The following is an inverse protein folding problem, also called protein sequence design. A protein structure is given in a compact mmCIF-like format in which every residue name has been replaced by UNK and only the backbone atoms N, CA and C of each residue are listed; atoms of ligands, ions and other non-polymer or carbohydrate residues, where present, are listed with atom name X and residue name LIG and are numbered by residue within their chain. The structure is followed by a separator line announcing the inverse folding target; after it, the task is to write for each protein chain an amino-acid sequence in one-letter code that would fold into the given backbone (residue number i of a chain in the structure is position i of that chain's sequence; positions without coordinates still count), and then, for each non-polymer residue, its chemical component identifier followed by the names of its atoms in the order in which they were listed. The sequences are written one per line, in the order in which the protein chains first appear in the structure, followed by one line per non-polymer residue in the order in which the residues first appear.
data_IF_998722590986
#
_entry.id   IF_998722590986
#
_cell.length_a   1.000
_cell.length_b   1.000
_cell.length_c   1.000
_cell.angle_alpha   90.00
_cell.angle_beta   90.00
_cell.angle_gamma   90.00
#
_symmetry.space_group_name_H-M   'P 1'
#
loop_
_entity.id
_entity.type
_entity.pdbx_description
1 polymer ?
#
# COMPACT_ATOMS: atom_id res chain seq x y z
N UNK A 1 -58.97 -53.28 -30.08
CA UNK A 1 -59.08 -54.27 -29.38
C UNK A 1 -58.38 -54.28 -28.25
N UNK A 2 -58.77 -54.63 -27.38
CA UNK A 2 -58.23 -55.12 -25.86
C UNK A 2 -57.51 -54.32 -24.90
N UNK A 3 -58.39 -53.32 -23.93
CA UNK A 3 -58.68 -53.50 -22.57
C UNK A 3 -57.96 -54.26 -21.93
N UNK A 4 -56.80 -54.08 -21.02
CA UNK A 4 -57.16 -54.69 -19.58
C UNK A 4 -56.32 -54.15 -18.50
N UNK A 5 -57.19 -53.65 -17.98
CA UNK A 5 -57.33 -53.86 -16.21
C UNK A 5 -56.26 -53.77 -15.29
N UNK A 6 -56.57 -52.64 -14.89
CA UNK A 6 -56.78 -52.16 -13.11
C UNK A 6 -55.23 -53.06 -12.07
N UNK A 7 -54.62 -52.49 -11.53
CA UNK A 7 -55.01 -52.30 -9.80
C UNK A 7 -54.08 -52.21 -9.13
N UNK A 8 -54.19 -51.44 -8.15
CA UNK A 8 -53.22 -51.17 -6.88
C UNK A 8 -52.13 -51.41 -6.49
N UNK A 9 -50.86 -50.41 -6.47
CA UNK A 9 -50.40 -50.18 -4.91
C UNK A 9 -50.37 -48.90 -4.81
N UNK A 10 -50.66 -48.83 -3.27
CA UNK A 10 -50.74 -47.28 -2.76
C UNK A 10 -49.39 -47.34 -1.62
N UNK A 11 -48.69 -46.05 -1.56
CA UNK A 11 -48.28 -45.58 -0.53
C UNK A 11 -46.38 -45.79 -0.23
N UNK A 12 -45.66 -44.59 -0.72
CA UNK A 12 -44.89 -44.40 0.46
C UNK A 12 -44.24 -42.92 -0.11
N UNK A 13 -43.86 -41.80 1.07
CA UNK A 13 -43.42 -40.58 0.66
C UNK A 13 -43.59 -39.74 -0.49
N UNK A 14 -44.72 -38.68 -0.31
CA UNK A 14 -44.72 -37.15 0.82
C UNK A 14 -43.54 -36.58 0.85
N UNK A 15 -43.46 -35.22 0.51
CA UNK A 15 -42.21 -34.48 0.91
C UNK A 15 -41.29 -34.81 -0.77
N UNK A 16 -40.58 -33.43 -1.26
CA UNK A 16 -41.09 -32.15 -0.88
C UNK A 16 -41.18 -30.82 -2.27
N UNK A 17 -41.71 -30.70 -3.00
CA UNK A 17 -41.75 -29.35 -3.51
C UNK A 17 -42.36 -28.25 -2.83
N UNK A 18 -41.62 -27.68 -2.90
CA UNK A 18 -41.44 -26.20 -2.39
C UNK A 18 -40.47 -25.52 -2.23
N UNK A 19 -39.88 -24.23 -2.61
CA UNK A 19 -38.90 -23.23 -2.51
C UNK A 19 -37.96 -23.00 -3.32
N UNK A 20 -38.22 -23.07 -4.14
CA UNK A 20 -37.15 -21.89 -5.46
C UNK A 20 -37.47 -20.88 -5.10
N UNK A 21 -37.13 -20.14 -3.95
CA UNK A 21 -36.48 -18.55 -3.55
C UNK A 21 -35.64 -17.96 -4.67
N UNK A 22 -36.22 -17.26 -5.27
CA UNK A 22 -34.72 -16.14 -6.01
C UNK A 22 -33.58 -15.88 -4.33
N UNK A 23 -32.71 -16.69 -4.20
CA UNK A 23 -31.25 -16.17 -3.50
C UNK A 23 -31.26 -15.16 -4.85
N UNK A 24 -31.20 -14.09 -4.79
CA UNK A 24 -30.45 -12.89 -4.85
C UNK A 24 -28.98 -12.70 -3.74
N UNK A 25 -28.12 -14.05 -4.19
CA UNK A 25 -26.82 -13.87 -3.84
C UNK A 25 -26.75 -12.21 -3.96
N UNK A 26 -27.02 -11.58 -3.25
CA UNK A 26 -25.97 -9.97 -3.16
C UNK A 26 -24.54 -10.49 -2.91
N UNK A 27 -24.06 -10.79 -4.26
CA UNK A 27 -22.63 -10.22 -4.46
C UNK A 27 -22.15 -9.03 -3.77
N UNK A 28 -21.91 -9.17 -2.63
CA UNK A 28 -21.03 -8.30 -1.94
C UNK A 28 -20.01 -7.97 -3.17
N UNK A 29 -20.10 -7.24 -4.50
CA UNK A 29 -19.06 -6.47 -4.57
C UNK A 29 -17.90 -5.81 -3.52
N UNK A 30 -17.14 -6.97 -3.37
CA UNK A 30 -15.49 -6.59 -2.62
C UNK A 30 -14.85 -5.82 -4.14
N UNK A 31 -15.39 -4.19 -4.07
CA UNK A 31 -14.48 -3.26 -4.93
C UNK A 31 -12.94 -3.72 -4.71
N UNK A 32 -12.41 -4.60 -5.48
CA UNK A 32 -11.28 -4.46 -5.66
C UNK A 32 -10.15 -3.23 -4.86
N UNK A 33 -10.08 -3.91 -3.51
CA UNK A 33 -9.47 -2.60 -3.21
C UNK A 33 -8.24 -2.23 -3.78
N UNK A 34 -8.44 -0.37 -3.48
CA UNK A 34 -7.51 0.36 -4.31
C UNK A 34 -6.25 0.54 -3.72
N UNK A 35 -5.30 -0.73 -3.34
CA UNK A 35 -4.27 -0.45 -2.75
C UNK A 35 -3.35 1.01 -2.75
N UNK A 36 -3.42 1.14 -4.00
CA UNK A 36 -2.59 2.06 -4.19
C UNK A 36 -3.16 3.30 -3.60
N UNK A 37 -3.96 3.68 -3.37
CA UNK A 37 -4.80 4.71 -2.84
C UNK A 37 -5.02 4.79 -1.57
N UNK A 38 -4.92 3.81 -1.07
CA UNK A 38 -4.23 3.65 0.72
C UNK A 38 -2.70 3.93 0.83
N UNK A 39 -1.63 3.77 -0.03
CA UNK A 39 -0.49 3.79 0.20
C UNK A 39 -0.24 5.46 0.17
N UNK A 40 -0.84 5.79 -0.24
CA UNK A 40 -0.70 7.89 -1.27
C UNK A 40 -1.51 8.26 0.22
N UNK A 41 -3.01 7.69 0.29
CA UNK A 41 -3.62 8.32 1.21
C UNK A 41 -2.34 8.52 2.69
N UNK A 42 -1.91 7.35 3.12
CA UNK A 42 -1.10 6.90 3.85
C UNK A 42 0.41 7.86 3.67
N UNK A 43 1.20 8.12 2.66
CA UNK A 43 1.99 8.46 2.56
C UNK A 43 1.78 10.45 2.31
N UNK A 44 0.30 10.84 2.51
CA UNK A 44 0.24 11.71 2.60
C UNK A 44 0.08 12.73 4.39
N UNK A 45 0.13 11.93 4.83
CA UNK A 45 -0.05 12.09 6.29
C UNK A 45 1.41 12.93 6.46
N UNK A 46 1.47 14.30 7.22
CA UNK A 46 2.23 15.46 7.72
C UNK A 46 2.79 14.82 9.19
N UNK A 47 1.63 13.93 9.72
CA UNK A 47 2.53 13.63 11.27
C UNK A 47 3.17 11.97 11.48
N UNK A 48 3.11 11.72 10.15
CA UNK A 48 3.85 9.93 9.93
C UNK A 48 5.14 10.03 10.11
N UNK A 49 5.41 9.51 11.22
CA UNK A 49 7.00 9.09 12.05
C UNK A 49 7.70 9.11 10.85
N UNK A 50 7.56 8.57 9.80
CA UNK A 50 8.62 7.97 8.92
C UNK A 50 8.75 8.60 8.19
N UNK A 51 7.35 9.22 7.49
CA UNK A 51 7.49 10.75 6.47
C UNK A 51 8.46 11.72 6.69
N UNK A 52 8.08 12.50 8.27
CA UNK A 52 8.71 13.51 9.06
C UNK A 52 10.08 13.04 9.07
N UNK A 53 10.65 11.90 9.32
CA UNK A 53 12.01 11.35 9.25
C UNK A 53 12.32 11.68 8.26
N UNK A 54 12.27 11.22 6.70
CA UNK A 54 12.82 11.56 5.92
C UNK A 54 12.50 12.94 4.96
N UNK A 55 11.83 13.59 5.77
CA UNK A 55 11.68 14.92 5.05
C UNK A 55 12.83 15.58 6.35
N UNK A 56 12.87 15.23 7.25
CA UNK A 56 14.16 16.21 8.39
C UNK A 56 15.48 15.78 8.17
N UNK A 57 15.29 14.77 7.80
CA UNK A 57 17.01 14.30 7.47
C UNK A 57 17.61 15.15 6.48
N UNK A 58 18.87 16.14 6.99
CA UNK A 58 19.40 16.73 6.09
C UNK A 58 20.09 16.05 5.12
N UNK A 59 19.91 17.05 3.58
CA UNK A 59 20.56 16.61 2.71
C UNK A 59 21.56 16.15 2.47
N UNK A 60 23.07 17.15 3.13
CA UNK A 60 24.09 16.78 3.52
C UNK A 60 24.48 15.38 4.33
N UNK A 61 23.75 15.28 5.02
CA UNK A 61 23.80 14.07 5.84
C UNK A 61 23.23 13.06 5.29
N UNK A 62 22.22 13.13 4.09
CA UNK A 62 21.48 11.78 3.62
C UNK A 62 22.45 11.33 2.02
N UNK A 63 23.53 12.16 1.57
CA UNK A 63 24.10 12.35 0.58
C UNK A 63 25.33 11.59 0.92
N UNK A 64 25.61 11.06 1.84
CA UNK A 64 27.36 10.93 2.56
C UNK A 64 26.96 9.08 2.23
N UNK A 65 25.42 8.80 1.87
CA UNK A 65 25.08 7.08 2.01
C UNK A 65 24.84 6.31 2.71
N UNK A 66 24.11 5.39 2.76
CA UNK A 66 23.24 4.47 3.75
C UNK A 66 24.24 4.81 5.34
N UNK A 67 25.22 4.30 5.21
CA UNK A 67 25.97 4.33 6.78
C UNK A 67 25.87 5.63 7.42
N UNK A 68 25.71 6.73 6.76
CA UNK A 68 25.98 7.85 7.53
C UNK A 68 24.17 8.46 7.66
N UNK A 69 23.35 8.36 6.58
CA UNK A 69 22.13 8.18 7.18
C UNK A 69 21.54 7.22 8.08
N UNK A 70 21.87 6.17 8.39
CA UNK A 70 21.07 5.35 9.60
C UNK A 70 21.62 5.95 10.96
N UNK A 71 22.77 6.45 10.77
CA UNK A 71 23.38 6.77 12.41
C UNK A 71 22.26 7.90 12.63
N UNK A 72 22.35 8.89 11.76
CA UNK A 72 21.07 10.56 11.48
C UNK A 72 19.69 9.74 12.14
N UNK A 73 19.23 8.91 11.25
CA UNK A 73 17.96 8.14 11.55
C UNK A 73 17.25 7.42 12.69
N UNK A 74 18.78 7.16 13.53
CA UNK A 74 18.09 6.08 14.79
C UNK A 74 18.79 7.34 15.73
N UNK A 75 19.54 8.45 15.68
CA UNK A 75 19.31 9.86 16.77
C UNK A 75 17.80 10.15 16.78
N UNK A 76 17.38 9.81 15.69
CA UNK A 76 16.05 10.94 15.83
C UNK A 76 15.00 10.07 15.18
N UNK A 77 14.47 8.93 15.35
CA UNK A 77 13.75 8.07 15.34
C UNK A 77 12.68 7.57 16.52
N UNK A 78 12.56 8.86 17.51
CA UNK A 78 11.84 8.02 18.81
C UNK A 78 10.77 8.24 18.77
N UNK A 79 10.17 7.87 17.49
CA UNK A 79 8.65 7.84 17.43
C UNK A 79 8.42 6.20 17.10
N UNK A 80 9.27 5.75 16.33
CA UNK A 80 9.75 4.72 15.70
C UNK A 80 9.97 3.41 16.41
N UNK A 81 9.35 1.89 16.73
CA UNK A 81 9.95 1.12 17.55
C UNK A 81 10.63 0.41 16.39
N UNK A 82 11.96 0.59 16.05
CA UNK A 82 12.29 -0.19 15.03
C UNK A 82 14.29 1.02 15.21
N UNK A 83 15.06 -0.16 14.26
CA UNK A 83 16.28 0.18 14.09
C UNK A 83 16.68 0.17 12.63
N UNK A 84 16.99 1.68 11.85
CA UNK A 84 17.91 1.77 10.38
C UNK A 84 19.23 1.03 10.50
N UNK A 85 19.49 0.41 9.18
CA UNK A 85 20.75 -0.64 9.67
C UNK A 85 20.93 -0.43 7.84
N UNK A 86 21.97 0.03 7.36
CA UNK A 86 23.12 0.09 6.20
C UNK A 86 23.18 -0.90 5.64
N UNK A 87 22.62 -1.55 4.38
CA UNK A 87 22.79 -2.98 3.72
C UNK A 87 23.14 -2.69 2.62
N UNK A 88 24.27 -2.23 2.09
CA UNK A 88 24.90 -2.32 0.27
C UNK A 88 24.10 -0.84 0.65
N UNK A 89 23.43 -0.37 -0.89
CA UNK A 89 23.03 0.38 -1.39
C UNK A 89 21.41 0.94 -0.72
N UNK A 90 20.91 0.44 0.06
CA UNK A 90 19.83 0.62 0.75
C UNK A 90 19.76 0.83 2.72
N UNK A 91 18.85 1.86 2.70
CA UNK A 91 18.56 1.87 4.35
C UNK A 91 17.22 1.03 5.02
N UNK A 92 17.70 0.21 5.29
CA UNK A 92 16.98 -1.00 5.83
C UNK A 92 16.60 -0.57 7.46
N UNK A 93 14.99 -0.68 7.66
CA UNK A 93 14.19 -0.59 9.04
C UNK A 93 13.94 -2.02 9.44
N UNK A 94 14.27 -2.30 10.72
CA UNK A 94 14.03 -3.28 11.31
C UNK A 94 13.21 -3.08 12.66
N UNK A 95 12.01 -3.42 12.72
CA UNK A 95 10.90 -3.13 14.15
C UNK A 95 11.72 -4.65 14.99
N UNK A 96 11.53 -3.35 16.44
CA UNK A 96 11.78 -4.36 17.67
C UNK A 96 10.58 -5.30 17.91
N UNK A 97 11.36 -6.59 17.31
CA UNK A 97 10.49 -7.81 18.12
C UNK A 97 9.82 -7.75 19.16
N UNK A 98 8.84 -7.64 20.18
CA UNK A 98 8.64 -8.27 20.88
C UNK A 98 9.17 -9.75 21.38
N UNK A 99 9.62 -10.17 21.82
CA UNK A 99 9.73 -11.66 21.63
C UNK A 99 8.52 -12.21 22.36
N UNK A 100 7.85 -12.92 21.31
CA UNK A 100 6.49 -13.65 21.77
C UNK A 100 7.13 -15.05 21.51
N UNK A 101 7.64 -16.12 22.73
CA UNK A 101 7.94 -17.18 22.02
C UNK A 101 6.48 -18.18 21.04
N UNK A 102 6.83 -18.62 19.78
CA UNK A 102 5.94 -19.24 19.26
C UNK A 102 4.27 -19.56 19.49
N UNK A 103 3.50 -18.42 18.43
CA UNK A 103 2.06 -18.52 18.00
C UNK A 103 2.20 -18.16 16.68
N UNK A 104 1.79 -18.72 15.95
CA UNK A 104 1.30 -18.53 14.42
C UNK A 104 0.89 -17.24 14.66
N UNK A 105 1.05 -16.47 12.71
CA UNK A 105 0.91 -15.42 12.47
C UNK A 105 -0.20 -14.90 12.14
N UNK A 106 -1.31 -14.92 13.63
CA UNK A 106 -2.54 -15.14 13.30
C UNK A 106 -2.95 -14.32 14.57
N UNK A 107 -4.04 -13.06 14.90
CA UNK A 107 -4.66 -12.68 16.07
C UNK A 107 -3.83 -11.52 16.86
N UNK A 108 -2.68 -10.43 15.84
CA UNK A 108 -2.77 -9.10 16.27
C UNK A 108 -4.05 -8.59 15.76
N UNK A 109 -5.03 -8.34 16.28
CA UNK A 109 -6.54 -7.87 15.93
C UNK A 109 -5.90 -6.73 14.86
N UNK A 110 -6.17 -6.38 13.61
CA UNK A 110 -7.08 -5.73 12.99
C UNK A 110 -6.04 -4.62 12.45
N UNK A 111 -4.56 -4.15 12.72
CA UNK A 111 -3.60 -3.67 12.51
C UNK A 111 -2.35 -3.89 11.90
N UNK A 112 -2.33 -4.09 10.65
CA UNK A 112 -0.60 -3.86 10.33
C UNK A 112 -0.03 -2.20 10.59
N UNK A 113 0.45 -2.11 11.99
CA UNK A 113 1.00 -0.61 12.38
C UNK A 113 1.74 0.16 11.11
N UNK A 114 1.13 0.27 10.60
CA UNK A 114 1.11 1.04 9.26
C UNK A 114 2.24 1.86 8.82
N UNK A 115 2.81 2.89 10.11
CA UNK A 115 4.24 3.28 10.42
C UNK A 115 5.49 2.22 10.29
N UNK A 116 4.92 1.05 10.41
CA UNK A 116 6.27 0.18 10.68
C UNK A 116 6.01 -0.81 9.19
N UNK A 117 4.96 -0.89 8.64
CA UNK A 117 5.26 -1.60 7.20
C UNK A 117 5.71 -0.64 6.19
N UNK A 118 5.65 0.80 6.19
CA UNK A 118 6.18 1.46 5.41
C UNK A 118 7.75 1.94 5.41
N UNK A 119 8.33 1.80 7.33
CA UNK A 119 9.36 1.53 7.11
C UNK A 119 9.97 0.50 6.66
N UNK A 120 9.09 -0.84 6.33
CA UNK A 120 9.65 -1.76 5.63
C UNK A 120 9.96 -1.66 4.71
N UNK A 121 8.76 -1.07 4.24
CA UNK A 121 9.14 -1.00 2.56
C UNK A 121 10.08 0.05 2.14
N UNK A 122 10.76 0.60 2.91
CA UNK A 122 12.45 1.22 2.46
C UNK A 122 13.31 0.64 2.22
N UNK A 123 13.11 -1.47 2.63
CA UNK A 123 14.22 -1.87 2.64
C UNK A 123 14.21 -2.68 1.28
N UNK A 124 13.07 -2.34 0.21
CA UNK A 124 13.16 -2.94 -1.32
C UNK A 124 13.53 -1.15 -2.22
N UNK A 125 14.20 -0.13 -1.64
CA UNK A 125 14.44 0.89 -2.14
C UNK A 125 15.91 1.79 -1.92
N UNK A 126 16.50 1.18 -3.34
CA UNK A 126 17.85 2.23 -3.25
C UNK A 126 18.00 3.33 -2.74
N UNK A 127 18.75 3.49 -1.54
CA UNK A 127 18.91 5.24 -0.96
C UNK A 127 18.98 6.30 -2.03
N UNK A 128 19.63 5.70 -3.38
CA UNK A 128 19.70 7.28 -3.59
C UNK A 128 18.46 7.38 -4.64
N UNK A 129 17.55 6.39 -4.86
CA UNK A 129 16.04 6.79 -5.53
C UNK A 129 15.36 7.67 -4.29
N UNK A 130 15.53 6.87 -3.23
CA UNK A 130 14.30 7.94 -1.70
C UNK A 130 15.48 9.48 -2.09
N UNK A 131 16.97 9.64 -2.30
CA UNK A 131 17.48 10.69 -2.16
C UNK A 131 16.54 11.75 -3.40
N UNK A 132 16.63 11.32 -4.61
CA UNK A 132 15.96 11.86 -5.99
C UNK A 132 14.47 12.24 -5.50
N UNK A 133 14.04 11.51 -4.82
CA UNK A 133 12.20 11.56 -4.34
C UNK A 133 12.58 12.86 -3.48
N UNK A 134 13.04 13.01 -2.68
CA UNK A 134 13.33 13.80 -1.23
C UNK A 134 13.38 15.09 -1.90
N UNK A 135 14.60 15.19 -2.90
CA UNK A 135 14.58 16.58 -3.45
C UNK A 135 13.88 16.90 -4.14
N UNK A 136 12.86 16.02 -4.96
CA UNK A 136 11.43 16.52 -5.76
C UNK A 136 10.55 17.16 -5.11
N UNK A 137 10.31 16.33 -3.60
CA UNK A 137 9.41 16.84 -2.55
C UNK A 137 9.57 17.71 -2.03
N UNK A 138 10.92 18.31 -1.63
CA UNK A 138 11.64 19.70 -1.06
C UNK A 138 11.08 20.86 -1.73
N UNK A 139 10.60 20.38 -2.99
CA UNK A 139 10.12 21.96 -4.09
C UNK A 139 8.64 21.67 -3.77
N UNK A 140 8.01 20.76 -2.90
CA UNK A 140 6.71 20.82 -2.60
C UNK A 140 6.20 21.42 -1.38
N UNK A 141 7.20 20.92 -0.69
CA UNK A 141 7.31 21.21 1.02
C UNK A 141 7.41 20.09 2.16
N UNK A 142 7.73 18.94 0.90
CA UNK A 142 8.06 17.72 1.74
C UNK A 142 7.44 16.77 1.20
N UNK A 143 7.75 15.28 1.44
CA UNK A 143 7.18 14.07 1.17
C UNK A 143 5.88 13.86 1.14
N UNK A 144 5.24 14.40 2.04
CA UNK A 144 3.61 14.34 2.51
C UNK A 144 3.13 15.28 1.87
N UNK A 145 3.54 16.21 1.58
CA UNK A 145 2.85 17.11 0.65
C UNK A 145 3.12 17.04 -0.81
N UNK A 146 4.18 16.47 -1.75
CA UNK A 146 4.12 16.03 -2.64
C UNK A 146 3.37 14.77 -2.65
N UNK A 147 3.39 13.68 -2.62
CA UNK A 147 2.07 12.52 -1.98
C UNK A 147 0.85 13.05 -1.86
N UNK A 148 0.29 14.40 -1.22
CA UNK A 148 -1.13 14.68 -1.06
C UNK A 148 -1.97 15.36 -2.45
N UNK A 149 -0.97 15.86 -3.07
CA UNK A 149 -0.81 16.43 -4.83
C UNK A 149 -0.95 15.77 -5.71
N UNK A 150 0.05 14.24 -5.44
CA UNK A 150 -0.43 13.17 -6.08
C UNK A 150 -1.37 12.40 -5.72
N UNK A 151 -2.34 12.29 -4.72
CA UNK A 151 -2.95 11.35 -4.30
C UNK A 151 -4.23 12.03 -4.64
N UNK A 152 -4.25 13.15 -4.60
CA UNK A 152 -5.62 14.52 -5.25
C UNK A 152 -6.01 14.46 -6.71
N UNK A 153 -4.27 14.20 -7.43
CA UNK A 153 -4.73 13.85 -8.91
C UNK A 153 -4.66 12.39 -9.17
N UNK A 154 -4.75 11.35 -8.40
CA UNK A 154 -4.51 9.97 -8.43
C UNK A 154 -6.13 9.91 -8.47
N UNK A 155 -7.11 10.40 -7.48
CA UNK A 155 -8.06 9.99 -7.11
C UNK A 155 -9.14 10.38 -8.58
N UNK A 156 -8.79 12.03 -9.19
CA UNK A 156 -9.66 12.06 -10.10
C UNK A 156 -9.08 11.17 -11.43
N UNK A 157 -7.61 11.19 -11.54
CA UNK A 157 -7.41 10.55 -12.76
C UNK A 157 -8.36 8.56 -12.61
N UNK A 158 -8.21 8.11 -11.71
CA UNK A 158 -9.36 6.62 -10.98
C UNK A 158 -10.74 7.14 -11.36
N UNK A 159 -11.10 8.70 -11.21
CA UNK A 159 -12.94 8.87 -11.41
C UNK A 159 -12.89 8.82 -12.71
N UNK A 160 -11.74 9.14 -13.76
CA UNK A 160 -12.00 9.57 -15.39
C UNK A 160 -11.65 8.14 -16.15
N UNK A 161 -12.07 6.38 -15.26
CA UNK A 161 -11.52 5.28 -15.49
C UNK A 161 -10.71 4.67 -15.67
N UNK A 162 -9.62 5.34 -15.13
CA UNK A 162 -7.72 5.01 -15.81
C UNK A 162 -7.64 3.51 -14.37
N UNK A 163 -7.24 2.68 -15.12
CA UNK A 163 -6.18 1.38 -13.94
C UNK A 163 -5.68 2.28 -13.27
N UNK A 164 -5.22 1.76 -12.33
CA UNK A 164 -4.40 2.29 -10.75
C UNK A 164 -2.94 2.66 -11.62
N UNK A 165 -2.21 1.59 -12.25
CA UNK A 165 -1.25 1.87 -12.96
C UNK A 165 -0.80 3.56 -13.94
N UNK A 166 -2.08 2.74 -14.58
CA UNK A 166 -1.92 4.70 -15.86
C UNK A 166 -2.13 6.06 -14.93
N UNK A 167 -3.50 5.63 -13.72
CA UNK A 167 -3.50 6.83 -12.99
C UNK A 167 -2.23 7.09 -12.06
N UNK A 168 -1.77 6.49 -11.22
CA UNK A 168 -0.45 7.15 -10.78
C UNK A 168 0.35 7.97 -11.48
N UNK A 169 0.82 6.88 -12.72
CA UNK A 169 1.69 7.58 -14.20
C UNK A 169 1.44 8.94 -14.33
N UNK A 170 0.08 8.43 -14.20
CA UNK A 170 -0.60 10.27 -15.18
C UNK A 170 -0.42 11.18 -13.76
N UNK A 171 -0.48 10.72 -12.93
CA UNK A 171 -1.28 11.76 -11.67
C UNK A 171 0.58 12.49 -11.17
N UNK A 172 1.39 11.66 -11.08
CA UNK A 172 2.88 11.76 -11.10
C UNK A 172 2.98 12.67 -12.22
N UNK A 173 3.14 12.89 -13.70
CA UNK A 173 3.46 13.70 -14.62
C UNK A 173 2.70 14.83 -14.70
N UNK A 174 1.54 14.94 -14.18
CA UNK A 174 0.59 16.26 -14.30
C UNK A 174 1.17 17.24 -12.79
N UNK A 175 1.24 16.43 -12.14
CA UNK A 175 1.83 17.39 -10.51
C UNK A 175 3.61 17.93 -10.73
N UNK A 176 4.20 16.55 -11.14
CA UNK A 176 5.47 17.10 -11.24
C UNK A 176 5.84 18.11 -13.25
N UNK A 177 4.76 17.72 -14.24
CA UNK A 177 5.06 18.40 -14.88
C UNK A 177 4.36 20.02 -14.87
N UNK A 178 3.67 20.22 -13.96
CA UNK A 178 3.53 21.49 -13.74
C UNK A 178 4.27 22.40 -13.08
N UNK A 179 5.16 21.82 -12.50
CA UNK A 179 6.64 22.70 -11.95
C UNK A 179 7.71 22.82 -12.92
N UNK A 180 7.86 22.16 -14.24
CA UNK A 180 8.85 21.97 -14.74
C UNK A 180 9.84 20.69 -14.52
N UNK A 181 9.32 19.90 -13.94
CA UNK A 181 10.45 18.65 -14.04
C UNK A 181 10.84 18.17 -15.20
N UNK A 182 11.82 17.44 -15.53
CA UNK A 182 12.48 17.10 -16.23
C UNK A 182 11.78 15.27 -16.19
N UNK A 183 11.79 14.29 -17.33
CA UNK A 183 11.35 13.29 -17.34
C UNK A 183 11.93 12.51 -16.47
N UNK A 184 13.32 12.22 -16.07
CA UNK A 184 13.88 11.49 -15.07
C UNK A 184 13.39 11.72 -14.24
N UNK A 185 12.86 12.55 -13.71
CA UNK A 185 12.86 13.18 -11.99
C UNK A 185 11.28 12.56 -11.62
N UNK A 186 10.53 12.60 -13.10
CA UNK A 186 9.23 12.27 -12.88
C UNK A 186 9.05 10.78 -13.06
N UNK A 187 10.14 9.91 -13.95
CA UNK A 187 9.79 8.48 -13.91
C UNK A 187 10.73 8.36 -12.41
N UNK A 188 11.62 8.95 -11.69
CA UNK A 188 12.14 8.44 -10.13
C UNK A 188 10.71 8.42 -9.19
N UNK A 189 9.85 9.56 -9.04
CA UNK A 189 8.90 10.13 -8.46
C UNK A 189 7.54 8.90 -8.57
N UNK A 190 7.62 8.15 -9.98
CA UNK A 190 6.42 7.63 -10.28
C UNK A 190 7.20 6.25 -9.98
N UNK A 191 8.31 5.43 -9.97
CA UNK A 191 8.86 4.38 -9.61
C UNK A 191 8.72 4.33 -8.27
N UNK A 192 8.84 5.46 -7.13
CA UNK A 192 8.62 5.47 -5.82
C UNK A 192 7.54 4.77 -5.58
N UNK A 193 6.62 5.51 -6.36
CA UNK A 193 4.73 5.37 -5.93
C UNK A 193 4.11 4.00 -6.14
N UNK A 194 4.89 3.60 -7.51
CA UNK A 194 4.04 2.63 -8.39
C UNK A 194 4.71 1.06 -7.43
N UNK A 195 5.85 1.18 -6.39
CA UNK A 195 5.95 -0.14 -5.52
C UNK A 195 4.75 -1.07 -4.80
N UNK A 196 4.52 -2.08 -5.36
CA UNK A 196 3.57 -2.83 -4.85
C UNK A 196 4.29 -3.47 -3.99
N UNK A 197 5.59 -3.68 -3.31
CA UNK A 197 6.24 -4.69 -2.63
C UNK A 197 5.92 -4.48 -1.26
N UNK A 198 5.33 -3.47 -0.52
CA UNK A 198 4.85 -3.44 0.78
C UNK A 198 3.93 -3.88 1.36
N UNK A 199 2.64 -4.14 0.13
CA UNK A 199 1.02 -4.49 1.00
C UNK A 199 1.52 -5.93 0.83
N UNK A 200 2.21 -6.75 0.30
CA UNK A 200 2.17 -8.34 0.42
C UNK A 200 2.50 -8.77 1.77
N UNK A 201 3.44 -8.03 2.76
CA UNK A 201 4.07 -9.06 3.79
C UNK A 201 2.96 -8.31 5.09
N UNK A 202 1.95 -7.54 4.74
CA UNK A 202 0.72 -7.26 5.95
C UNK A 202 -0.21 -8.04 5.46
N UNK A 203 -0.51 -8.75 4.45
CA UNK A 203 -1.96 -8.89 4.20
C UNK A 203 -1.66 -10.63 3.32
N UNK A 204 -0.60 -10.87 3.68
CA UNK A 204 -0.47 -12.37 3.69
C UNK A 204 -0.29 -13.49 5.05
#
# INVERSE_FOLDING_TARGET
MFFKKTLVSTIVFAMLVLGISPHASRAETTEPVDQQSEILEMLSDENDPLVKLLDEIPMEIAEQGPARSVEWLNEHNAELKGIFIADGEFVKFMPVQKETPSVRAMAVSGACVWAVTKAIGLNFIPWAKILKVKTVAKSFGGLAQLTKLVYTSYKHQRNLGLGQKNAIKKAVRLVLGKKGFEETKIEAVYQFFEMDAVVEKCFL
#
